data_IF_399041619897
#
_entry.id   IF_399041619897
#
_cell.length_a   1.000
_cell.length_b   1.000
_cell.length_c   1.000
_cell.angle_alpha   90.00
_cell.angle_beta   90.00
_cell.angle_gamma   90.00
#
_symmetry.space_group_name_H-M   'P 1'
#
loop_
_entity.id
_entity.type
_entity.pdbx_description
1 polymer ?
#
# COMPACT_ATOMS: atom_id res chain seq x y z
N UNK A 1 -4.26 87.89 27.13
CA UNK A 1 -3.72 88.06 25.85
C UNK A 1 -1.99 87.94 25.86
N UNK A 2 -1.15 87.55 25.68
CA UNK A 2 -1.46 87.22 23.75
C UNK A 2 -1.28 85.17 23.62
N UNK A 3 -0.87 85.42 22.07
CA UNK A 3 -0.22 84.18 21.42
C UNK A 3 -0.06 82.74 21.52
N UNK A 4 -0.97 82.67 20.68
CA UNK A 4 -1.21 81.08 19.70
C UNK A 4 0.05 80.63 18.79
N UNK A 5 0.63 80.01 19.00
CA UNK A 5 1.59 79.69 17.73
C UNK A 5 1.60 78.16 17.36
N UNK A 6 1.66 77.92 16.31
CA UNK A 6 1.04 76.88 15.55
C UNK A 6 2.47 76.37 14.91
N UNK A 7 2.73 74.16 15.60
CA UNK A 7 3.85 73.82 14.98
C UNK A 7 2.69 72.99 14.19
N UNK A 8 3.11 72.82 12.52
CA UNK A 8 2.32 72.25 11.86
C UNK A 8 3.19 70.87 11.87
N UNK A 9 2.36 69.76 11.67
CA UNK A 9 2.93 68.11 11.81
C UNK A 9 3.27 67.64 10.86
N UNK A 10 4.55 67.03 10.13
CA UNK A 10 5.35 66.76 8.99
C UNK A 10 5.50 65.33 9.73
N UNK A 11 4.21 64.79 8.32
CA UNK A 11 4.03 63.50 8.73
C UNK A 11 5.32 62.61 7.62
N UNK A 12 6.18 61.89 8.31
CA UNK A 12 7.27 61.97 7.63
C UNK A 12 6.15 59.62 7.42
N UNK A 13 6.07 59.37 6.10
CA UNK A 13 5.32 58.13 5.87
C UNK A 13 7.15 57.35 5.69
N UNK A 14 6.70 56.23 6.76
CA UNK A 14 7.84 55.03 7.06
C UNK A 14 7.15 54.27 6.31
N UNK A 15 8.01 53.94 5.07
CA UNK A 15 7.51 52.58 4.04
C UNK A 15 8.27 51.47 4.74
N UNK A 16 7.06 50.88 5.63
CA UNK A 16 7.76 49.29 5.71
C UNK A 16 7.96 47.94 5.03
N UNK A 17 9.00 47.82 4.50
CA UNK A 17 9.40 46.59 3.82
C UNK A 17 8.61 45.64 4.64
N UNK A 18 7.33 44.57 4.72
CA UNK A 18 7.37 43.88 5.41
C UNK A 18 7.54 42.62 4.99
N UNK A 19 8.94 42.06 5.38
CA UNK A 19 9.23 40.47 5.05
C UNK A 19 8.81 39.77 4.83
N UNK A 20 7.76 39.14 3.65
CA UNK A 20 7.08 37.89 3.33
C UNK A 20 8.09 36.21 4.14
N UNK A 21 7.29 36.65 5.36
CA UNK A 21 7.36 35.02 5.88
C UNK A 21 6.89 33.94 4.90
N UNK A 22 7.49 33.53 4.33
CA UNK A 22 7.14 31.87 3.15
C UNK A 22 6.10 30.86 4.12
N UNK A 23 5.31 30.77 4.44
CA UNK A 23 4.46 29.60 3.98
C UNK A 23 5.05 28.22 3.40
N UNK A 24 5.41 27.40 4.34
CA UNK A 24 5.32 26.27 3.68
C UNK A 24 4.75 25.48 3.19
N UNK A 25 4.49 25.30 1.56
CA UNK A 25 3.81 25.00 0.89
C UNK A 25 3.21 23.25 1.09
N UNK A 26 2.27 23.48 1.89
CA UNK A 26 1.74 21.82 1.81
C UNK A 26 1.25 21.73 0.80
N UNK A 27 0.97 20.46 -0.21
CA UNK A 27 0.35 20.42 -1.18
C UNK A 27 -1.24 20.50 -1.04
N UNK A 28 -2.25 21.09 -2.19
CA UNK A 28 -3.60 21.31 -1.94
C UNK A 28 -4.41 19.04 -1.79
N UNK A 29 -4.72 19.40 -0.90
CA UNK A 29 -5.24 17.65 -0.79
C UNK A 29 -5.22 17.13 -1.43
N UNK A 30 -6.16 17.92 -2.68
CA UNK A 30 -6.52 16.70 -4.08
C UNK A 30 -5.35 16.38 -4.59
N UNK A 31 -4.46 17.00 -4.83
CA UNK A 31 -3.01 16.65 -5.39
C UNK A 31 -2.80 15.14 -4.68
N UNK A 32 -2.84 15.08 -3.26
CA UNK A 32 -2.73 14.33 -2.57
C UNK A 32 -3.13 12.93 -2.36
N UNK A 33 -4.18 12.81 -2.51
CA UNK A 33 -5.67 11.61 -2.57
C UNK A 33 -5.93 11.50 -4.34
N UNK A 34 -5.29 12.17 -5.28
CA UNK A 34 -4.86 10.97 -6.51
C UNK A 34 -4.02 10.90 -6.42
N UNK A 35 -3.16 11.11 -5.77
CA UNK A 35 -1.74 10.51 -6.10
C UNK A 35 -1.43 9.13 -5.44
N UNK A 36 -2.66 8.90 -4.06
CA UNK A 36 -2.55 8.10 -3.41
C UNK A 36 -3.74 6.99 -3.81
N UNK A 37 -4.82 7.15 -4.57
CA UNK A 37 -5.75 6.95 -5.37
C UNK A 37 -5.10 5.68 -6.76
N UNK A 38 -3.81 6.90 -6.85
CA UNK A 38 -2.97 5.93 -7.84
C UNK A 38 -2.17 5.12 -7.36
N UNK A 39 -1.69 5.20 -6.18
CA UNK A 39 -0.65 4.13 -5.83
C UNK A 39 -1.37 2.62 -5.39
N UNK A 40 -2.71 2.87 -4.97
CA UNK A 40 -3.55 1.99 -4.08
C UNK A 40 -4.05 1.31 -5.94
N UNK A 41 -4.76 1.88 -6.96
CA UNK A 41 -4.52 1.15 -7.67
C UNK A 41 -3.53 0.43 -8.40
N UNK A 42 -2.59 1.20 -8.68
CA UNK A 42 -1.34 0.25 -9.27
C UNK A 42 -0.92 -0.96 -8.01
N UNK A 43 -1.15 -0.84 -6.90
CA UNK A 43 -0.98 -2.09 -5.94
C UNK A 43 -1.95 -2.83 -6.82
N UNK A 44 -3.24 -3.05 -6.74
CA UNK A 44 -4.16 -3.84 -7.16
C UNK A 44 -3.35 -4.66 -8.55
N UNK A 45 -3.64 -3.76 -9.81
CA UNK A 45 -2.91 -4.15 -10.58
C UNK A 45 -1.89 -5.28 -10.32
N UNK A 46 -0.50 -5.10 -9.41
CA UNK A 46 0.30 -6.23 -9.00
C UNK A 46 -0.17 -7.25 -8.53
N UNK A 47 -1.18 -7.15 -7.63
CA UNK A 47 -1.58 -8.37 -6.87
C UNK A 47 -2.23 -9.82 -7.73
N UNK A 48 -3.09 -8.99 -9.31
CA UNK A 48 -3.50 -9.58 -9.89
C UNK A 48 -2.74 -10.29 -10.98
N UNK A 49 -1.86 -9.44 -11.13
CA UNK A 49 -0.80 -9.02 -12.51
C UNK A 49 0.08 -10.24 -12.25
N UNK A 50 1.83 -8.57 -11.84
CA UNK A 50 2.87 -9.14 -11.95
C UNK A 50 3.20 -10.06 -10.73
N UNK A 51 3.04 -10.10 -9.58
CA UNK A 51 2.91 -10.65 -8.13
C UNK A 51 2.05 -12.13 -7.61
N UNK A 52 0.73 -11.69 -8.68
CA UNK A 52 0.07 -13.13 -8.56
C UNK A 52 -0.44 -13.71 -7.33
N UNK A 53 -0.83 -12.36 -6.88
CA UNK A 53 -0.78 -13.48 -5.06
C UNK A 53 -2.07 -13.65 -4.79
N UNK A 54 -3.05 -13.56 -6.17
CA UNK A 54 -4.74 -13.76 -5.99
C UNK A 54 -4.70 -15.54 -6.49
N UNK A 55 -4.14 -15.64 -7.04
CA UNK A 55 -3.43 -17.41 -7.24
C UNK A 55 -3.74 -18.20 -6.33
N UNK A 56 -2.60 -17.57 -5.16
CA UNK A 56 -3.16 -18.34 -3.43
C UNK A 56 -4.40 -17.37 -2.82
N UNK A 57 -4.02 -15.97 -2.70
CA UNK A 57 -4.77 -15.63 -1.96
C UNK A 57 -6.45 -15.16 -2.33
N UNK A 58 -6.74 -15.72 -3.49
CA UNK A 58 -8.33 -15.19 -4.00
C UNK A 58 -8.20 -13.79 -4.66
N UNK A 59 -9.06 -13.73 -5.52
CA UNK A 59 -9.38 -12.38 -6.42
C UNK A 59 -9.69 -11.36 -5.37
N UNK A 60 -10.34 -11.39 -4.04
CA UNK A 60 -10.68 -10.73 -3.03
C UNK A 60 -9.72 -10.29 -1.75
N UNK A 61 -8.69 -11.07 -1.85
CA UNK A 61 -7.71 -11.72 -0.36
C UNK A 61 -8.61 -12.76 0.40
N UNK A 62 -9.83 -13.14 0.42
CA UNK A 62 -10.39 -13.98 1.22
C UNK A 62 -9.89 -15.20 1.06
N UNK A 63 -8.99 -15.87 0.83
CA UNK A 63 -8.36 -17.76 0.87
C UNK A 63 -8.48 -18.02 -0.22
N UNK A 64 -9.59 -17.81 -0.86
CA UNK A 64 -10.20 -18.84 -1.88
C UNK A 64 -9.10 -18.40 -3.12
N UNK A 65 -8.68 -19.58 -3.65
CA UNK A 65 -7.71 -19.18 -4.33
C UNK A 65 -7.79 -19.33 -5.87
N UNK A 66 -7.33 -18.53 -6.77
CA UNK A 66 -7.84 -18.54 -8.02
C UNK A 66 -7.17 -19.40 -8.87
N UNK A 67 -6.03 -20.22 -8.89
CA UNK A 67 -5.23 -21.46 -9.13
C UNK A 67 -5.45 -22.63 -8.53
N UNK A 68 -6.30 -23.84 -9.04
CA UNK A 68 -6.29 -24.63 -8.40
C UNK A 68 -4.97 -25.63 -8.02
N UNK A 69 -3.90 -25.37 -9.05
CA UNK A 69 -2.51 -26.29 -9.09
C UNK A 69 -1.69 -25.18 -7.54
N UNK A 70 -2.40 -23.92 -7.18
CA UNK A 70 -1.30 -23.29 -5.89
C UNK A 70 -2.34 -24.12 -4.82
N UNK A 71 -0.87 -23.68 -3.69
CA UNK A 71 -1.83 -23.85 -1.84
C UNK A 71 -2.52 -23.08 -1.78
N UNK A 72 -3.62 -23.04 -0.63
CA UNK A 72 -4.50 -22.05 -0.48
C UNK A 72 -3.29 -21.20 0.24
N UNK A 73 -4.23 -20.10 0.21
CA UNK A 73 -3.41 -18.88 1.27
C UNK A 73 -4.14 -18.32 2.11
N UNK A 74 -3.62 -17.52 3.16
CA UNK A 74 -4.37 -17.01 3.96
C UNK A 74 -5.08 -16.08 3.61
N UNK A 75 -6.82 -15.75 4.36
CA UNK A 75 -7.65 -14.90 4.25
C UNK A 75 -7.02 -13.53 4.52
N UNK A 76 -6.57 -12.41 3.34
CA UNK A 76 -5.98 -11.36 3.92
C UNK A 76 -6.82 -10.80 4.33
N UNK A 77 -8.34 -10.50 4.55
CA UNK A 77 -9.37 -9.78 4.39
C UNK A 77 -8.99 -10.06 6.36
N UNK A 78 -8.86 -11.01 7.12
CA UNK A 78 -8.53 -11.42 8.50
C UNK A 78 -7.32 -10.81 8.86
N UNK A 79 -6.71 -10.61 8.30
CA UNK A 79 -4.51 -10.10 8.75
C UNK A 79 -5.02 -9.57 9.37
N UNK A 80 -3.74 -9.31 10.71
CA UNK A 80 -3.74 -8.46 11.64
C UNK A 80 -1.88 -7.96 11.29
N UNK A 81 -1.88 -8.19 10.01
CA UNK A 81 -0.45 -7.48 10.04
C UNK A 81 -0.26 -6.00 9.33
N UNK A 82 0.44 -5.25 10.10
CA UNK A 82 1.16 -3.82 10.16
C UNK A 82 0.72 -3.68 8.73
N UNK A 83 1.17 -2.83 8.22
CA UNK A 83 2.02 -2.14 6.95
C UNK A 83 3.26 -2.67 6.90
N UNK A 84 4.48 -2.30 7.27
CA UNK A 84 5.88 -2.73 7.69
C UNK A 84 5.72 -4.19 7.42
N UNK A 85 4.88 -4.66 8.47
CA UNK A 85 4.98 -6.07 8.64
C UNK A 85 4.34 -6.74 7.24
N UNK A 86 3.31 -6.58 6.36
CA UNK A 86 3.03 -7.09 4.75
C UNK A 86 4.24 -6.75 4.18
N UNK A 87 4.93 -5.26 3.57
CA UNK A 87 5.82 -5.05 3.26
C UNK A 87 7.37 -6.17 3.76
N UNK A 88 7.65 -6.53 4.72
CA UNK A 88 8.40 -7.55 4.98
C UNK A 88 8.29 -8.64 4.61
N UNK A 89 7.05 -9.46 4.90
CA UNK A 89 6.83 -11.03 4.34
C UNK A 89 6.25 -10.48 2.96
N UNK A 90 5.59 -9.87 2.00
CA UNK A 90 6.21 -9.59 0.52
C UNK A 90 7.49 -10.11 0.15
N UNK A 91 8.53 -8.96 1.05
CA UNK A 91 9.93 -9.05 0.24
C UNK A 91 10.37 -10.31 0.61
N UNK A 92 10.36 -11.28 2.01
CA UNK A 92 10.94 -12.40 2.30
C UNK A 92 10.23 -13.14 2.00
N UNK A 93 9.20 -13.56 1.67
CA UNK A 93 8.23 -14.83 1.68
C UNK A 93 8.33 -15.42 3.42
N UNK A 94 7.82 -16.70 3.26
CA UNK A 94 7.67 -17.61 3.96
C UNK A 94 8.51 -18.81 3.90
N UNK A 95 10.28 -18.67 4.16
CA UNK A 95 10.77 -20.45 3.79
C UNK A 95 9.78 -21.49 4.50
N UNK A 96 9.76 -22.79 3.91
CA UNK A 96 9.43 -23.46 4.52
C UNK A 96 8.06 -23.80 4.60
N UNK A 97 7.04 -22.66 3.85
CA UNK A 97 5.76 -22.45 3.40
C UNK A 97 6.13 -22.34 2.01
N UNK A 98 4.80 -22.03 1.31
CA UNK A 98 4.76 -21.68 -0.11
C UNK A 98 4.74 -20.19 -0.67
N UNK A 99 4.52 -19.23 0.14
CA UNK A 99 4.44 -18.14 0.06
C UNK A 99 6.23 -17.64 -0.62
N UNK A 100 6.41 -17.20 -1.49
CA UNK A 100 7.92 -17.11 -2.25
C UNK A 100 7.91 -15.74 -1.74
N UNK A 101 9.15 -15.37 -1.66
CA UNK A 101 10.00 -14.21 -2.07
C UNK A 101 10.19 -12.87 -2.86
N UNK A 102 9.38 -12.25 -2.95
CA UNK A 102 9.42 -10.83 -4.21
C UNK A 102 10.21 -10.43 -4.18
N UNK A 103 11.12 -9.71 -2.75
CA UNK A 103 12.62 -9.13 -2.88
C UNK A 103 13.36 -9.94 -3.78
N UNK A 104 14.53 -9.32 -5.43
CA UNK A 104 15.87 -10.46 -5.77
C UNK A 104 16.82 -10.45 -4.44
N UNK A 105 16.81 -9.81 -3.81
CA UNK A 105 17.63 -10.00 -2.81
C UNK A 105 17.91 -10.25 -1.44
N UNK A 106 15.89 -11.03 -1.40
CA UNK A 106 15.66 -11.93 -0.09
C UNK A 106 16.92 -13.11 -0.11
N UNK A 107 17.57 -13.08 1.22
CA UNK A 107 18.32 -13.94 1.78
C UNK A 107 19.69 -14.05 1.25
N UNK A 108 20.22 -12.98 0.76
CA UNK A 108 21.85 -12.40 -0.09
C UNK A 108 22.36 -12.10 1.14
N UNK A 109 21.39 -11.57 2.20
CA UNK A 109 22.05 -10.76 3.42
C UNK A 109 21.05 -11.50 4.39
N UNK A 110 21.43 -10.74 5.34
CA UNK A 110 20.27 -11.57 7.18
C UNK A 110 19.33 -10.87 6.99
N UNK A 111 18.92 -9.67 6.51
CA UNK A 111 17.56 -8.81 6.54
C UNK A 111 16.37 -9.40 6.67
N UNK A 112 16.08 -10.49 6.04
CA UNK A 112 15.14 -11.42 5.76
C UNK A 112 15.44 -12.59 6.98
N UNK A 113 14.29 -12.13 8.03
CA UNK A 113 14.21 -13.28 9.50
C UNK A 113 15.37 -13.70 10.18
N UNK A 114 16.46 -12.28 9.80
CA UNK A 114 18.14 -12.63 10.48
C UNK A 114 18.09 -14.04 9.87
N UNK A 115 18.30 -14.53 8.68
CA UNK A 115 19.07 -15.64 7.86
C UNK A 115 19.35 -15.33 6.41
N UNK A 116 20.72 -15.78 5.51
CA UNK A 116 20.86 -16.03 4.60
C UNK A 116 20.06 -17.16 4.29
N UNK A 117 20.69 -17.37 2.35
CA UNK A 117 19.81 -18.68 1.61
C UNK A 117 21.26 -19.86 2.45
N UNK A 118 22.18 -19.32 2.76
CA UNK A 118 22.79 -20.81 3.44
C UNK A 118 22.22 -21.08 4.58
N UNK A 119 21.61 -20.35 5.49
CA UNK A 119 20.99 -20.69 7.13
C UNK A 119 20.18 -21.40 6.38
N UNK A 120 19.33 -21.06 5.34
CA UNK A 120 17.53 -21.69 4.84
C UNK A 120 18.25 -23.70 4.02
N UNK A 121 19.06 -23.56 3.37
CA UNK A 121 19.43 -24.99 3.32
C UNK A 121 20.17 -25.82 4.15
N UNK A 122 21.00 -24.56 5.64
CA UNK A 122 21.29 -25.95 6.41
C UNK A 122 19.46 -26.36 7.50
N UNK A 123 18.77 -26.01 7.28
CA UNK A 123 18.25 -25.84 8.15
C UNK A 123 16.59 -26.54 7.18
N UNK A 124 17.21 -26.74 6.42
CA UNK A 124 16.25 -27.62 5.13
C UNK A 124 14.62 -26.80 4.78
N UNK A 125 14.88 -25.56 4.88
CA UNK A 125 13.65 -24.77 4.72
C UNK A 125 13.96 -24.24 3.36
N UNK A 126 12.68 -25.05 2.28
CA UNK A 126 12.45 -24.43 0.95
C UNK A 126 12.27 -23.45 0.84
N UNK A 127 12.40 -22.40 -0.34
CA UNK A 127 12.13 -20.88 -0.51
C UNK A 127 11.71 -21.10 -2.05
N UNK A 128 10.39 -21.18 -2.70
CA UNK A 128 9.89 -20.94 -4.03
C UNK A 128 10.27 -19.74 -4.76
N UNK A 129 10.36 -20.16 -5.70
CA UNK A 129 10.46 -18.55 -7.03
C UNK A 129 9.54 -17.81 -6.89
N UNK A 130 9.14 -16.88 -6.91
CA UNK A 130 7.73 -16.18 -7.34
C UNK A 130 7.97 -16.23 -9.25
N UNK A 131 6.66 -15.37 -9.33
CA UNK A 131 6.28 -15.72 -10.88
C UNK A 131 6.82 -14.36 -11.44
N UNK A 132 7.50 -13.36 -10.66
CA UNK A 132 8.30 -12.52 -10.63
C UNK A 132 8.79 -11.81 -9.62
N UNK A 133 9.70 -11.31 -9.83
CA UNK A 133 10.87 -10.23 -8.82
C UNK A 133 9.81 -9.08 -8.38
N UNK A 134 9.39 -8.15 -7.24
CA UNK A 134 8.76 -7.00 -7.57
C UNK A 134 10.22 -6.28 -6.95
N UNK A 135 10.47 -4.61 -7.59
CA UNK A 135 11.18 -3.17 -6.57
C UNK A 135 10.33 -3.15 -5.73
N UNK A 136 11.18 -2.03 -4.69
CA UNK A 136 10.91 -1.76 -3.52
C UNK A 136 9.53 -0.93 -3.43
N UNK A 137 9.42 -0.64 -4.38
CA UNK A 137 8.22 0.37 -4.77
C UNK A 137 7.17 0.01 -5.31
N UNK A 138 7.15 -1.53 -5.92
CA UNK A 138 5.96 -2.09 -6.29
C UNK A 138 5.02 -2.82 -4.94
N UNK A 139 6.55 -3.62 -4.04
CA UNK A 139 5.88 -3.75 -2.81
C UNK A 139 5.08 -3.19 -2.07
N UNK A 140 5.73 -1.92 -1.97
CA UNK A 140 4.78 -0.70 -0.89
C UNK A 140 3.61 -0.07 -1.60
N UNK A 141 3.08 -0.30 -3.00
CA UNK A 141 2.39 -0.13 -3.06
C UNK A 141 1.46 -1.53 -3.15
N UNK A 142 2.10 -2.32 -3.34
CA UNK A 142 1.19 -3.89 -3.02
C UNK A 142 0.27 -3.57 -1.35
N UNK A 143 1.23 -3.18 -0.70
CA UNK A 143 1.01 -3.05 1.24
C UNK A 143 0.30 -1.89 0.72
N UNK A 144 0.17 -0.36 0.05
CA UNK A 144 -1.10 0.02 0.14
C UNK A 144 -2.04 -0.04 -0.18
N UNK A 145 -2.69 -0.89 -1.26
CA UNK A 145 -3.75 -1.40 -1.75
C UNK A 145 -4.11 -2.45 -1.03
N UNK A 146 -2.96 -3.89 -0.33
CA UNK A 146 -3.92 -4.16 0.61
C UNK A 146 -4.42 -3.63 1.82
N UNK A 147 -4.10 -3.00 2.71
CA UNK A 147 -4.50 -1.85 3.69
C UNK A 147 -5.99 -1.29 3.41
N UNK A 148 -5.91 -0.31 2.22
CA UNK A 148 -6.69 0.70 1.48
C UNK A 148 -8.12 -0.80 0.98
N UNK A 149 -8.15 -1.83 1.04
CA UNK A 149 -9.23 -2.31 0.50
C UNK A 149 -9.32 -3.80 0.19
N UNK A 150 -8.26 -4.67 1.11
CA UNK A 150 -8.39 -5.79 1.54
C UNK A 150 -8.22 -6.22 3.03
N UNK A 151 -7.54 -5.46 3.38
CA UNK A 151 -7.69 -5.74 5.36
C UNK A 151 -8.91 -5.11 5.68
N UNK A 152 -9.20 -5.96 6.83
CA UNK A 152 -10.19 -5.16 7.50
C UNK A 152 -11.36 -5.24 6.99
N UNK A 153 -11.72 -5.24 5.64
CA UNK A 153 -12.66 -4.90 4.75
C UNK A 153 -14.23 -5.45 5.21
N UNK A 154 -14.26 -6.57 6.09
CA UNK A 154 -15.18 -7.28 6.77
C UNK A 154 -15.53 -8.49 5.71
N UNK A 155 -16.20 -9.40 6.03
CA UNK A 155 -16.93 -10.52 5.40
C UNK A 155 -17.09 -9.67 3.39
N UNK A 156 -16.87 -10.31 2.50
CA UNK A 156 -17.03 -9.71 0.89
C UNK A 156 -18.76 -10.21 0.62
N UNK A 157 -18.84 -8.89 0.28
CA UNK A 157 -20.87 -8.79 0.20
C UNK A 157 -21.03 -9.09 -1.69
N UNK A 158 -22.08 -8.69 -1.77
CA UNK A 158 -22.67 -9.06 -3.44
C UNK A 158 -21.98 -7.14 -3.68
N UNK A 159 -22.28 -6.61 -3.22
CA UNK A 159 -22.26 -5.51 -4.33
C UNK A 159 -20.65 -5.04 -4.42
N UNK A 160 -19.71 -5.51 -3.12
CA UNK A 160 -18.46 -5.37 -3.27
C UNK A 160 -17.85 -6.58 -4.47
N UNK A 161 -18.73 -7.44 -4.83
CA UNK A 161 -18.30 -8.23 -5.61
C UNK A 161 -18.30 -7.62 -7.32
N UNK A 162 -19.65 -7.39 -7.16
CA UNK A 162 -20.31 -6.42 -8.58
C UNK A 162 -19.59 -5.40 -9.21
N UNK A 163 -18.87 -4.53 -7.90
CA UNK A 163 -18.04 -3.39 -8.20
C UNK A 163 -16.69 -3.90 -8.67
N UNK A 164 -16.12 -4.86 -7.69
CA UNK A 164 -14.57 -5.37 -8.22
C UNK A 164 -14.66 -6.02 -10.03
N UNK A 165 -15.90 -6.70 -10.13
CA UNK A 165 -15.73 -6.71 -11.86
C UNK A 165 -16.27 -6.19 -12.81
N UNK A 166 -17.32 -4.89 -12.36
CA UNK A 166 -17.24 -4.00 -12.79
C UNK A 166 -18.95 -4.08 -13.67
N UNK A 167 -19.56 -5.60 -13.18
CA UNK A 167 -21.09 -6.18 -13.84
C UNK A 167 -21.17 -7.41 -12.88
N UNK A 168 -22.05 -7.61 -13.05
CA UNK A 168 -22.65 -8.72 -11.83
C UNK A 168 -22.91 -10.18 -12.89
N UNK A 169 -21.36 -10.79 -12.43
CA UNK A 169 -20.55 -11.73 -12.68
C UNK A 169 -21.15 -13.18 -12.02
N UNK A 170 -21.45 -14.11 -12.36
CA UNK A 170 -21.83 -15.04 -11.91
C UNK A 170 -21.69 -15.74 -10.24
N UNK A 171 -20.43 -15.81 -10.34
CA UNK A 171 -19.62 -15.77 -8.89
C UNK A 171 -20.34 -14.94 -7.64
N UNK A 172 -20.78 -13.59 -8.53
CA UNK A 172 -21.53 -12.77 -7.58
C UNK A 172 -22.65 -13.49 -6.80
N UNK A 173 -23.77 -13.99 -7.80
CA UNK A 173 -24.86 -14.47 -7.57
C UNK A 173 -24.62 -15.34 -6.37
N UNK A 174 -24.08 -16.25 -7.23
CA UNK A 174 -23.92 -17.57 -6.56
C UNK A 174 -23.12 -17.79 -5.28
N UNK A 175 -22.26 -16.87 -4.87
CA UNK A 175 -21.84 -16.77 -3.99
C UNK A 175 -22.12 -16.24 -2.57
N UNK A 176 -23.06 -15.08 -2.98
CA UNK A 176 -23.30 -14.07 -1.84
C UNK A 176 -25.21 -13.81 -3.04
N UNK A 177 -25.87 -14.80 -2.38
CA UNK A 177 -27.54 -14.99 -2.30
C UNK A 177 -27.53 -13.37 -1.61
N UNK A 178 -29.02 -12.95 -2.17
CA UNK A 178 -30.34 -11.88 -1.51
C UNK A 178 -30.53 -12.33 -0.41
#
# INVERSE_FOLDING_TARGET
>A
MPVRTSRRMRLIAVIGILVGVGLAGYPPADVTVDAQRNTVAAGGRLYRGKGDCQACHGWAGDGRKMNLQMPDGANLRESTLTREQLVFVIKCGLPGRQMPAYDRRAYVDDRCLGRTRADLDRMGLQLFDPPATLQNREVERLADFLMAKVIGQGPLDRQECIEFWGEEVAVCRNEFPD
#
